data_IF_971463488839
#
_entry.id   IF_971463488839
#
_cell.length_a   1.000
_cell.length_b   1.000
_cell.length_c   1.000
_cell.angle_alpha   90.00
_cell.angle_beta   90.00
_cell.angle_gamma   90.00
#
_symmetry.space_group_name_H-M   'P 1'
#
loop_
_entity.id
_entity.type
_entity.pdbx_description
1 polymer ?
#
# COMPACT_ATOMS: atom_id res chain seq x y z
N UNK A 1 7.31 -12.74 -0.49
CA UNK A 1 7.00 -11.13 -0.55
C UNK A 1 5.50 -10.81 -0.43
N UNK A 2 4.63 -9.30 0.44
CA UNK A 2 3.37 -9.30 0.94
C UNK A 2 3.09 -8.40 -0.41
N UNK A 3 1.79 -9.68 -0.94
CA UNK A 3 1.03 -8.59 -1.89
C UNK A 3 0.95 -7.13 -2.10
N UNK A 4 1.01 -6.36 -0.96
CA UNK A 4 1.15 -4.96 -1.07
C UNK A 4 2.17 -4.41 -1.70
N UNK A 5 3.49 -5.32 -1.54
CA UNK A 5 4.48 -4.76 -1.80
C UNK A 5 4.60 -5.14 -3.19
N UNK A 6 4.44 -6.34 -3.73
CA UNK A 6 3.71 -6.91 -5.34
C UNK A 6 3.59 -5.64 -5.98
N UNK A 7 2.03 -5.02 -5.30
CA UNK A 7 1.19 -4.22 -6.60
C UNK A 7 2.42 -2.70 -6.55
N UNK A 8 2.91 -2.40 -5.60
CA UNK A 8 3.89 -1.51 -5.74
C UNK A 8 5.02 -1.61 -6.68
N UNK A 9 5.42 -2.91 -6.65
CA UNK A 9 6.48 -3.41 -7.39
C UNK A 9 5.93 -3.13 -9.31
N UNK A 10 5.17 -4.06 -9.38
CA UNK A 10 4.30 -3.81 -10.49
C UNK A 10 3.92 -2.01 -11.10
N UNK A 11 3.82 -1.55 -10.05
CA UNK A 11 3.43 -0.11 -10.47
C UNK A 11 4.63 0.71 -10.38
N UNK A 12 5.99 -0.21 -10.68
CA UNK A 12 7.39 0.71 -11.22
C UNK A 12 8.11 1.44 -9.69
N UNK A 13 7.14 1.35 -8.94
CA UNK A 13 7.84 2.38 -7.72
C UNK A 13 8.54 1.65 -6.71
N UNK A 14 9.88 2.35 -6.28
CA UNK A 14 10.54 1.93 -4.85
C UNK A 14 10.40 2.26 -3.92
N UNK A 15 10.82 1.76 -2.70
CA UNK A 15 10.32 2.23 -1.16
C UNK A 15 10.13 3.66 -1.48
N UNK A 16 11.42 4.13 -1.46
CA UNK A 16 11.53 6.06 -1.53
C UNK A 16 10.85 6.75 -2.23
N UNK A 17 10.52 6.51 -3.19
CA UNK A 17 9.16 6.89 -4.16
C UNK A 17 7.92 6.68 -3.81
N UNK A 18 8.00 5.68 -3.33
CA UNK A 18 5.93 5.53 -2.89
C UNK A 18 6.06 5.76 -1.31
N UNK A 19 6.72 6.01 -0.42
CA UNK A 19 6.73 7.11 0.73
C UNK A 19 6.55 8.26 0.43
N UNK A 20 7.42 8.84 -0.23
CA UNK A 20 7.28 10.59 -0.88
C UNK A 20 5.53 10.41 -1.25
N UNK A 21 5.64 9.76 -2.16
CA UNK A 21 4.56 10.39 -2.74
C UNK A 21 2.98 9.70 -2.01
N UNK A 22 2.99 8.94 -1.40
CA UNK A 22 2.07 8.81 0.16
C UNK A 22 2.25 9.72 1.11
N UNK A 23 3.31 10.32 1.47
CA UNK A 23 3.33 11.05 2.26
C UNK A 23 3.46 10.12 3.59
N UNK A 24 4.45 8.81 3.75
CA UNK A 24 4.71 8.50 4.73
C UNK A 24 6.38 7.95 5.30
N UNK A 25 6.73 7.14 6.17
CA UNK A 25 8.15 7.05 6.92
C UNK A 25 7.99 5.52 6.51
N UNK A 26 9.37 5.13 5.58
CA UNK A 26 9.85 3.86 5.31
C UNK A 26 9.70 2.72 6.05
N UNK A 27 9.49 3.35 7.31
CA UNK A 27 8.88 2.15 8.56
C UNK A 27 7.31 1.97 8.57
N UNK A 28 6.46 3.08 8.22
CA UNK A 28 5.05 2.93 8.40
C UNK A 28 4.85 2.18 6.53
N UNK A 29 5.27 2.49 5.65
CA UNK A 29 5.37 1.16 4.69
C UNK A 29 5.54 0.21 4.81
N UNK A 30 7.11 -0.15 5.44
CA UNK A 30 6.99 -1.37 5.75
C UNK A 30 6.49 -2.16 6.43
N UNK A 31 5.41 -1.57 7.83
CA UNK A 31 3.99 -2.32 8.69
C UNK A 31 2.98 -2.74 7.87
N UNK A 32 2.75 -1.46 7.12
CA UNK A 32 1.99 -1.96 6.12
C UNK A 32 2.08 -3.14 5.25
N UNK A 33 3.08 -2.90 4.66
CA UNK A 33 3.45 -4.03 3.60
C UNK A 33 3.65 -5.17 4.15
N UNK A 34 4.21 -5.62 5.48
CA UNK A 34 4.08 -6.76 6.76
C UNK A 34 2.88 -6.97 7.06
N UNK A 35 1.71 -6.38 7.15
CA UNK A 35 0.51 -6.67 7.84
C UNK A 35 0.54 -6.25 9.16
N UNK A 36 1.22 -5.55 9.81
CA UNK A 36 1.37 -5.50 11.32
C UNK A 36 0.54 -4.16 11.70
N UNK A 37 0.27 -3.20 10.16
CA UNK A 37 -0.05 -1.75 10.68
C UNK A 37 -1.50 -1.40 9.24
N UNK A 38 -2.59 -1.71 9.74
CA UNK A 38 -3.56 -1.45 8.92
C UNK A 38 -3.46 0.19 8.28
N UNK A 39 -3.93 0.69 6.83
CA UNK A 39 -3.38 2.13 6.52
C UNK A 39 -5.27 2.56 7.02
N UNK A 40 -5.30 4.23 6.96
CA UNK A 40 -6.34 4.15 7.18
C UNK A 40 -7.00 4.61 5.73
N UNK A 41 -8.13 4.96 5.61
CA UNK A 41 -9.24 5.10 4.06
C UNK A 41 -8.77 5.77 3.28
N UNK A 42 -8.75 6.66 4.19
CA UNK A 42 -7.45 8.26 3.17
C UNK A 42 -5.96 7.53 2.60
N UNK A 43 -5.35 6.65 3.47
CA UNK A 43 -4.43 6.46 2.80
C UNK A 43 -4.53 5.30 1.86
N UNK A 44 -5.75 4.32 1.84
CA UNK A 44 -6.14 3.30 0.92
C UNK A 44 -6.18 3.78 -0.36
N UNK A 45 -7.13 4.75 -0.28
CA UNK A 45 -7.30 5.89 -1.35
C UNK A 45 -6.20 6.41 -2.18
N UNK A 46 -4.97 7.13 -1.52
CA UNK A 46 -3.91 7.21 -2.39
C UNK A 46 -2.99 6.27 -2.81
N UNK A 47 -3.00 4.91 -2.02
CA UNK A 47 -2.21 3.78 -2.62
C UNK A 47 -3.04 3.11 -3.91
N UNK A 48 -4.57 3.32 -3.58
CA UNK A 48 -5.10 2.66 -5.15
C UNK A 48 -4.67 3.64 -6.33
N UNK A 49 -4.77 4.72 -6.11
CA UNK A 49 -4.34 5.95 -6.99
C UNK A 49 -2.99 5.80 -7.88
N UNK A 50 -2.56 5.83 -6.70
CA UNK A 50 -0.73 5.38 -6.78
C UNK A 50 0.27 4.60 -7.72
N UNK A 51 -0.69 3.22 -7.06
CA UNK A 51 -0.09 1.77 -7.50
C UNK A 51 -1.26 1.58 -8.69
N UNK A 52 -2.35 1.86 -9.18
CA UNK A 52 -3.19 1.56 -10.09
C UNK A 52 -4.21 0.48 -10.22
N UNK A 53 -4.44 0.24 -9.07
CA UNK A 53 -5.27 -0.61 -8.43
C UNK A 53 -6.45 -0.09 -7.84
N UNK A 54 -7.85 -0.73 -7.89
CA UNK A 54 -9.06 -0.56 -6.86
C UNK A 54 -9.13 -0.94 -5.49
N UNK A 55 -9.47 -0.13 -5.08
CA UNK A 55 -9.77 0.28 -3.28
C UNK A 55 -10.15 -0.97 -2.70
N UNK A 56 -11.21 -1.81 -3.39
CA UNK A 56 -11.50 -2.92 -3.24
C UNK A 56 -10.26 -4.27 -3.33
N UNK A 57 -9.35 -4.06 -4.53
CA UNK A 57 -8.00 -4.87 -4.49
C UNK A 57 -7.24 -4.52 -3.34
N UNK A 58 -7.13 -3.51 -3.03
CA UNK A 58 -6.49 -3.24 -1.45
C UNK A 58 -6.69 -4.02 -0.31
N UNK A 59 -8.11 -3.88 -0.07
CA UNK A 59 -8.62 -4.20 1.36
C UNK A 59 -8.84 -6.11 0.91
N UNK A 60 -9.06 -6.38 0.13
CA UNK A 60 -8.81 -7.84 -0.12
C UNK A 60 -7.57 -8.55 0.23
N UNK A 61 -6.77 -7.64 -0.46
CA UNK A 61 -5.01 -8.05 0.08
C UNK A 61 -4.71 -7.73 1.48
N UNK A 62 -5.93 -6.50 2.65
CA UNK A 62 -5.30 -6.08 3.78
C UNK A 62 -6.16 -7.22 4.61
N UNK A 63 -6.59 -7.85 3.82
CA UNK A 63 -7.85 -8.99 4.49
C UNK A 63 -9.01 -8.04 5.51
N UNK A 64 -9.67 -7.09 4.90
CA UNK A 64 -10.22 -5.89 5.67
C UNK A 64 -12.17 -5.90 4.86
N UNK A 65 -12.08 -7.39 3.99
CA UNK A 65 -13.54 -7.43 3.57
C UNK A 65 -13.45 -8.87 3.65
N UNK A 66 -15.07 -9.55 4.17
CA UNK A 66 -15.45 -10.89 4.45
C UNK A 66 -15.71 -11.16 3.03
#
# INVERSE_FOLDING_TARGET
>A
MSKIREIRIKSQLDTESACNKLGISKSMLYKIETGYRQPSKTLILKMSQLYQCTIEEIYKILGLVN
#
